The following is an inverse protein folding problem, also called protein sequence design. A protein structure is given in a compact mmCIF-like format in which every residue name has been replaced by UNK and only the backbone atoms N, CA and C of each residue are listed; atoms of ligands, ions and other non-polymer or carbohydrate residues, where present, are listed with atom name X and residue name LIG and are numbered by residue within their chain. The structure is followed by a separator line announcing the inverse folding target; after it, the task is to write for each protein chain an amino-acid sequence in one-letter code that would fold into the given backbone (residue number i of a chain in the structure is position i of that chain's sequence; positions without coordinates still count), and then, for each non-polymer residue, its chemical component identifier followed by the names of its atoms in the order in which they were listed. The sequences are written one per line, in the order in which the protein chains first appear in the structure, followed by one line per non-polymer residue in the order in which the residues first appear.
data_IF_764032324848
#
_entry.id   IF_764032324848
#
_cell.length_a   1.000
_cell.length_b   1.000
_cell.length_c   1.000
_cell.angle_alpha   90.00
_cell.angle_beta   90.00
_cell.angle_gamma   90.00
#
_symmetry.space_group_name_H-M   'P 1'
#
loop_
_entity.id
_entity.type
_entity.pdbx_description
1 polymer ?
#
# COMPACT_ATOMS: atom_id res chain seq x y z
N UNK A 1 -10.72 6.15 20.94
CA UNK A 1 -11.79 6.12 19.41
C UNK A 1 -10.54 5.51 18.51
N UNK A 2 -10.76 3.96 18.34
CA UNK A 2 -10.03 3.72 17.12
C UNK A 2 -9.97 4.20 15.54
N UNK A 3 -9.78 5.17 15.36
CA UNK A 3 -9.79 5.43 13.65
C UNK A 3 -9.39 3.73 12.61
N UNK A 4 -10.19 3.12 11.71
CA UNK A 4 -10.18 2.06 11.20
C UNK A 4 -9.27 2.58 9.86
N UNK A 5 -8.52 1.97 9.30
CA UNK A 5 -7.53 2.29 8.23
C UNK A 5 -8.28 1.27 6.95
N UNK A 6 -9.05 2.29 5.98
CA UNK A 6 -9.51 1.46 4.67
C UNK A 6 -8.43 1.05 3.65
N UNK A 7 -8.71 -0.44 3.55
CA UNK A 7 -8.23 -1.33 2.44
C UNK A 7 -8.70 -1.99 1.29
N UNK A 8 -7.45 -0.94 0.17
CA UNK A 8 -8.22 -1.88 -1.24
C UNK A 8 -7.52 -3.12 -1.77
N UNK A 9 -7.64 -4.19 -1.58
CA UNK A 9 -6.93 -5.50 -2.36
C UNK A 9 -7.33 -5.17 -3.72
N UNK A 10 -6.32 -5.27 -4.75
CA UNK A 10 -6.04 -5.33 -6.07
C UNK A 10 -5.22 -6.72 -6.89
N UNK A 11 -6.17 -7.01 -7.03
CA UNK A 11 -5.35 -8.89 -7.83
C UNK A 11 -6.31 -9.38 -8.81
N UNK A 12 -6.03 -9.81 -9.81
CA UNK A 12 -7.28 -10.48 -10.91
C UNK A 12 -7.38 -11.94 -10.40
N UNK A 13 -6.16 -12.20 -9.28
CA UNK A 13 -6.33 -14.13 -9.66
C UNK A 13 -7.43 -13.80 -7.57
N UNK A 14 -8.43 -14.63 -7.81
CA UNK A 14 -9.30 -14.42 -7.25
C UNK A 14 -8.80 -15.57 -5.25
N UNK A 15 -8.14 -16.69 -5.99
CA UNK A 15 -7.63 -17.25 -5.02
C UNK A 15 -6.39 -16.62 -4.23
N UNK A 16 -5.69 -16.08 -4.99
CA UNK A 16 -4.62 -14.98 -4.34
C UNK A 16 -5.33 -13.77 -3.88
N UNK A 17 -6.05 -13.10 -4.09
CA UNK A 17 -6.85 -12.07 -3.04
C UNK A 17 -7.26 -12.82 -1.89
N UNK A 18 -7.95 -13.90 -1.60
CA UNK A 18 -8.88 -14.65 -0.83
C UNK A 18 -7.60 -14.59 0.36
N UNK A 19 -6.65 -15.23 -0.31
CA UNK A 19 -5.30 -15.88 0.38
C UNK A 19 -5.06 -15.03 1.30
N UNK A 20 -4.96 -13.10 0.62
CA UNK A 20 -4.03 -11.82 1.11
C UNK A 20 -5.09 -11.42 2.29
N UNK A 21 -6.37 -11.36 2.27
CA UNK A 21 -7.35 -11.59 2.58
C UNK A 21 -7.30 -12.35 4.17
N UNK A 22 -7.20 -13.50 3.86
CA UNK A 22 -6.93 -14.60 5.28
C UNK A 22 -5.68 -14.40 6.04
N UNK A 23 -4.90 -13.83 5.01
CA UNK A 23 -3.32 -13.72 5.91
C UNK A 23 -2.88 -12.11 6.80
N UNK A 24 -4.13 -11.37 6.46
CA UNK A 24 -4.12 -10.17 7.07
C UNK A 24 -4.85 -10.13 8.51
N UNK A 25 -4.26 -9.69 9.54
CA UNK A 25 -4.86 -9.52 10.72
C UNK A 25 -5.95 -7.98 10.94
N UNK A 26 -6.72 -8.02 10.45
CA UNK A 26 -8.02 -7.17 10.31
C UNK A 26 -7.98 -6.37 11.34
N UNK A 27 -8.23 -7.68 12.37
CA UNK A 27 -8.59 -6.69 13.89
C UNK A 27 -7.45 -6.14 14.49
N UNK A 28 -6.61 -6.52 14.61
CA UNK A 28 -5.03 -6.11 15.37
C UNK A 28 -4.98 -5.25 14.93
N UNK A 29 -4.93 -4.99 13.67
CA UNK A 29 -4.34 -3.77 12.80
C UNK A 29 -5.83 -2.82 12.58
N UNK A 30 -6.26 -2.61 13.25
CA UNK A 30 -7.84 -2.13 12.87
C UNK A 30 -8.23 -1.55 11.17
N UNK A 31 -8.45 -2.39 10.61
CA UNK A 31 -8.54 -2.58 9.41
C UNK A 31 -9.88 -3.02 8.75
N UNK A 32 -10.01 -2.28 8.01
CA UNK A 32 -11.36 -2.12 7.20
C UNK A 32 -11.34 -2.44 5.40
N UNK A 33 -11.91 -3.66 5.10
CA UNK A 33 -11.94 -3.58 3.75
C UNK A 33 -12.97 -3.08 3.20
N UNK A 34 -12.46 -2.37 2.13
CA UNK A 34 -13.55 -1.31 1.24
C UNK A 34 -13.88 -1.57 -0.02
N UNK A 35 -12.76 -2.42 -0.44
CA UNK A 35 -13.09 -3.01 -1.87
C UNK A 35 -12.23 -4.00 -2.67
N UNK A 36 -12.14 -5.14 -3.43
CA UNK A 36 -11.46 -5.61 -3.82
C UNK A 36 -11.97 -5.61 -5.35
N UNK A 37 -10.87 -5.50 -6.04
CA UNK A 37 -10.84 -5.48 -7.29
C UNK A 37 -10.02 -6.04 -8.11
N UNK A 38 -10.61 -6.88 -9.36
CA UNK A 38 -9.98 -8.04 -9.81
C UNK A 38 -9.36 -7.70 -11.00
N UNK A 39 -9.11 -5.92 -11.70
CA UNK A 39 -8.50 -5.52 -12.81
C UNK A 39 -8.01 -4.01 -12.45
N UNK A 40 -7.01 -3.37 -12.98
CA UNK A 40 -6.95 -1.71 -12.52
C UNK A 40 -7.44 -1.09 -12.63
N UNK A 41 -8.68 -1.47 -13.81
CA UNK A 41 -10.13 -0.47 -14.16
C UNK A 41 -10.77 -0.20 -12.81
N UNK A 42 -11.36 -1.39 -11.93
CA UNK A 42 -11.90 -1.94 -10.86
C UNK A 42 -11.43 -0.67 -9.41
N UNK A 43 -10.08 -1.39 -10.08
CA UNK A 43 -9.26 -0.43 -8.79
C UNK A 43 -9.03 0.71 -8.86
N UNK A 44 -9.02 0.90 -9.59
CA UNK A 44 -8.71 2.73 -10.17
C UNK A 44 -10.09 3.23 -9.67
N UNK A 45 -11.18 2.87 -10.11
CA UNK A 45 -12.52 3.60 -10.17
C UNK A 45 -12.74 3.47 -8.17
N UNK A 46 -12.22 2.33 -7.65
CA UNK A 46 -12.35 2.58 -6.07
C UNK A 46 -11.10 3.52 -5.53
N UNK A 47 -10.12 3.77 -5.74
CA UNK A 47 -9.62 4.67 -5.60
C UNK A 47 -9.83 6.14 -5.54
N UNK A 48 -10.62 6.25 -6.86
CA UNK A 48 -11.72 7.05 -6.61
C UNK A 48 -12.57 7.48 -6.18
N UNK A 49 -13.90 6.90 -5.71
CA UNK A 49 -15.02 7.14 -5.45
C UNK A 49 -15.02 6.62 -3.87
N UNK A 50 -13.57 5.56 -3.26
CA UNK A 50 -13.66 5.44 -1.65
C UNK A 50 -12.59 6.48 -0.95
N UNK A 51 -12.50 6.54 0.17
CA UNK A 51 -10.85 6.89 1.14
C UNK A 51 -10.87 5.71 0.69
N UNK A 52 -9.77 5.62 0.80
CA UNK A 52 -7.83 4.68 0.45
C UNK A 52 -7.05 5.13 1.81
N UNK A 53 -7.01 4.13 2.47
CA UNK A 53 -5.63 4.35 3.12
C UNK A 53 -4.32 3.58 3.28
N UNK A 54 -4.85 2.24 2.55
CA UNK A 54 -3.80 1.11 1.79
C UNK A 54 -4.13 0.61 0.60
N UNK A 55 -3.42 0.72 -0.11
CA UNK A 55 -3.64 -0.29 -1.18
C UNK A 55 -2.70 -1.40 -1.49
N UNK A 56 -2.97 -2.48 -1.40
CA UNK A 56 -2.19 -3.35 -1.92
C UNK A 56 -2.41 -4.43 -3.16
N UNK A 57 -1.79 -4.48 -4.04
CA UNK A 57 -2.19 -4.42 -5.19
C UNK A 57 -1.12 -5.42 -6.15
N UNK A 58 -0.86 -6.20 -6.76
CA UNK A 58 -0.56 -7.06 -7.84
C UNK A 58 0.30 -6.13 -8.93
N UNK A 59 1.25 -6.49 -9.97
CA UNK A 59 2.00 -5.55 -10.41
C UNK A 59 1.25 -6.10 -11.73
N UNK A 60 0.78 -7.21 -12.20
CA UNK A 60 0.18 -7.56 -13.27
C UNK A 60 -1.47 -7.62 -13.49
N UNK A 61 -2.15 -6.87 -14.08
CA UNK A 61 -3.56 -6.58 -14.25
C UNK A 61 -3.79 -6.67 -15.64
N UNK A 62 -4.89 -7.00 -15.83
CA UNK A 62 -5.63 -6.50 -17.45
C UNK A 62 -5.97 -5.31 -17.20
N UNK A 63 -5.65 -4.25 -18.77
CA UNK A 63 -6.02 -2.70 -18.54
C UNK A 63 -4.66 -1.97 -17.67
N UNK A 64 -5.20 -1.73 -16.48
CA UNK A 64 -4.21 -0.61 -15.47
C UNK A 64 -3.69 -1.43 -14.62
N UNK A 65 -1.80 -1.58 -14.98
CA UNK A 65 -1.01 -2.38 -13.55
C UNK A 65 -1.13 -1.43 -12.54
N UNK A 66 -0.33 -2.48 -11.63
CA UNK A 66 -0.25 -1.93 -9.93
C UNK A 66 0.92 -0.71 -10.00
N UNK A 67 1.92 -0.14 -11.12
CA UNK A 67 3.12 0.23 -10.97
C UNK A 67 1.53 1.78 -11.47
N UNK A 68 1.06 1.46 -12.76
CA UNK A 68 -0.14 2.47 -13.21
C UNK A 68 -0.84 3.35 -11.91
N UNK A 69 -1.59 2.01 -10.66
CA UNK A 69 -1.98 1.87 -10.02
C UNK A 69 -1.41 3.48 -8.73
N UNK A 70 -0.39 2.93 -8.58
CA UNK A 70 0.89 3.68 -7.74
C UNK A 70 0.99 5.02 -7.85
N UNK A 71 1.48 5.10 -9.43
CA UNK A 71 1.67 6.37 -9.95
C UNK A 71 0.59 7.71 -9.89
N UNK A 72 -0.80 6.56 -10.16
CA UNK A 72 -2.13 7.44 -10.07
C UNK A 72 -1.95 7.92 -8.26
N UNK A 73 -1.38 6.90 -7.62
CA UNK A 73 -1.84 7.05 -6.34
C UNK A 73 -1.20 8.76 -5.92
N UNK A 74 0.62 8.66 -5.79
CA UNK A 74 1.42 9.37 -5.81
C UNK A 74 0.94 10.51 -6.30
N UNK A 75 0.44 10.83 -7.39
CA UNK A 75 0.26 12.13 -7.86
C UNK A 75 -1.34 12.53 -7.42
N UNK A 76 -1.88 11.76 -6.42
CA UNK A 76 -3.62 12.06 -6.64
C UNK A 76 -4.03 11.99 -4.91
N UNK A 77 -3.13 10.74 -4.35
CA UNK A 77 -3.85 10.60 -2.93
C UNK A 77 -2.54 10.15 -2.22
N UNK A 78 -2.47 11.52 -1.74
CA UNK A 78 -1.30 11.55 -0.97
C UNK A 78 -0.99 10.89 0.30
N UNK A 79 -2.57 10.59 0.65
CA UNK A 79 -2.74 9.79 2.23
C UNK A 79 -3.01 8.21 1.99
N UNK A 80 -3.06 7.72 0.67
CA UNK A 80 -2.98 6.43 0.76
C UNK A 80 -1.10 5.74 0.35
N UNK A 81 -1.38 4.52 1.56
CA UNK A 81 -0.01 4.25 1.62
C UNK A 81 -0.09 2.89 0.46
N UNK A 82 0.69 2.57 -0.88
CA UNK A 82 0.95 1.17 -1.23
C UNK A 82 1.79 0.48 -1.13
N UNK A 83 1.52 -0.86 -0.99
CA UNK A 83 2.02 -2.08 -0.95
C UNK A 83 2.00 -2.77 -2.54
N UNK A 84 2.97 -2.95 -2.89
CA UNK A 84 3.33 -4.04 -4.09
C UNK A 84 3.39 -5.62 -3.78
N UNK A 85 2.69 -6.45 -4.08
CA UNK A 85 2.68 -7.76 -4.62
C UNK A 85 3.13 -8.20 -5.87
N UNK A 86 4.45 -9.16 -6.09
CA UNK A 86 4.66 -9.23 -7.42
C UNK A 86 5.18 -10.92 -7.52
N UNK A 87 5.34 -11.42 -8.79
CA UNK A 87 6.08 -13.00 -8.53
C UNK A 87 7.66 -12.40 -8.77
N UNK A 88 8.28 -13.34 -8.69
CA UNK A 88 9.94 -13.39 -8.77
C UNK A 88 10.07 -12.80 -10.24
N UNK A 89 9.44 -13.51 -11.36
CA UNK A 89 9.69 -13.30 -12.41
C UNK A 89 9.75 -11.57 -13.26
N UNK A 90 9.03 -11.01 -11.82
CA UNK A 90 8.79 -9.29 -12.02
C UNK A 90 9.84 -8.19 -11.32
N UNK A 91 11.29 -8.94 -11.57
CA UNK A 91 11.96 -8.07 -11.06
C UNK A 91 12.51 -6.51 -11.63
N UNK A 92 11.96 -6.42 -13.04
CA UNK A 92 12.45 -5.51 -13.94
C UNK A 92 11.41 -3.96 -13.52
N UNK A 93 9.86 -4.49 -12.99
CA UNK A 93 8.76 -3.96 -12.13
C UNK A 93 9.31 -3.18 -10.73
N UNK A 94 10.14 -4.07 -10.29
CA UNK A 94 10.56 -4.02 -8.56
C UNK A 94 11.73 -2.80 -9.07
N UNK A 95 12.11 -2.99 -10.03
CA UNK A 95 13.54 -1.39 -10.08
C UNK A 95 12.65 0.03 -10.42
N UNK A 96 11.74 0.06 -11.21
CA UNK A 96 10.60 1.15 -11.67
C UNK A 96 9.64 1.66 -10.21
N UNK A 97 9.18 0.34 -9.30
CA UNK A 97 8.46 0.94 -7.91
C UNK A 97 9.40 1.25 -6.66
N UNK A 98 10.60 1.24 -7.36
CA UNK A 98 11.71 2.04 -5.97
C UNK A 98 11.79 3.38 -6.46
N UNK A 99 11.65 4.15 -7.87
CA UNK A 99 11.23 5.44 -8.06
C UNK A 99 9.83 5.77 -7.83
N UNK A 100 8.89 5.20 -7.15
CA UNK A 100 8.05 5.65 -6.87
C UNK A 100 7.77 5.57 -5.20
N UNK A 101 6.69 6.20 -4.83
CA UNK A 101 6.41 6.36 -2.82
C UNK A 101 5.50 4.95 -2.60
N UNK A 102 6.35 3.59 -2.43
CA UNK A 102 5.44 2.28 -2.05
C UNK A 102 6.10 2.21 -0.22
N UNK A 103 5.32 1.74 0.31
CA UNK A 103 5.91 1.18 1.83
C UNK A 103 6.44 0.41 1.41
N UNK A 104 6.30 -1.07 0.70
CA UNK A 104 7.26 -2.35 0.43
C UNK A 104 6.79 -3.09 -0.54
N UNK A 105 7.64 -3.40 -1.04
CA UNK A 105 7.62 -4.50 -2.29
C UNK A 105 7.69 -6.22 -1.77
N UNK A 106 6.42 -6.72 -1.73
CA UNK A 106 6.68 -8.16 -1.19
C UNK A 106 6.34 -9.08 -2.15
N UNK A 107 7.23 -10.31 -2.44
CA UNK A 107 7.03 -11.26 -3.27
C UNK A 107 6.64 -12.49 -2.94
N UNK A 108 5.48 -13.34 -3.71
CA UNK A 108 5.28 -14.22 -3.60
C UNK A 108 6.05 -15.43 -3.52
N UNK A 109 5.39 -16.54 -2.84
CA UNK A 109 3.92 -16.72 -2.16
C UNK A 109 4.27 -15.34 -1.20
N UNK A 110 2.68 -14.97 -0.95
CA UNK A 110 2.61 -14.05 0.18
C UNK A 110 2.82 -14.48 1.71
N UNK A 111 3.69 -14.71 2.47
CA UNK A 111 3.72 -14.69 3.97
C UNK A 111 2.97 -13.85 4.28
N UNK A 112 2.03 -14.39 5.76
CA UNK A 112 1.65 -13.63 6.63
C UNK A 112 2.62 -12.46 7.56
N UNK A 113 3.36 -13.16 7.78
CA UNK A 113 4.98 -12.18 8.48
C UNK A 113 4.70 -11.08 7.95
N UNK A 114 5.72 -10.93 6.91
CA UNK A 114 5.44 -9.74 5.75
C UNK A 114 4.52 -8.66 5.57
N UNK A 115 3.23 -9.41 5.51
CA UNK A 115 2.26 -8.29 4.75
C UNK A 115 2.02 -7.74 6.13
N UNK A 116 1.50 -8.43 7.45
CA UNK A 116 1.17 -8.08 8.86
C UNK A 116 2.43 -6.71 9.10
N UNK A 117 3.67 -7.04 8.51
CA UNK A 117 4.38 -6.32 9.20
C UNK A 117 4.80 -4.78 8.25
N UNK A 118 4.55 -5.10 6.62
CA UNK A 118 4.00 -4.00 5.68
C UNK A 118 3.22 -3.08 6.22
N UNK A 119 2.09 -3.78 6.60
CA UNK A 119 0.56 -2.96 7.28
C UNK A 119 1.03 -2.25 8.25
N UNK A 120 1.96 -2.89 9.33
CA UNK A 120 1.72 -2.53 10.54
C UNK A 120 3.02 -1.31 10.74
N UNK A 121 4.03 -1.10 9.57
CA UNK A 121 4.58 -0.07 9.01
C UNK A 121 3.30 1.87 9.45
N UNK A 122 2.61 1.22 8.02
CA UNK A 122 1.69 2.16 7.97
C UNK A 122 0.37 2.77 9.07
N UNK A 123 0.46 1.56 9.73
CA UNK A 123 -0.69 1.87 10.53
C UNK A 123 0.24 2.88 12.19
N UNK A 124 1.25 2.21 12.06
CA UNK A 124 2.07 3.02 13.85
C UNK A 124 2.88 3.90 13.06
N UNK A 125 2.97 4.51 12.18
CA UNK A 125 3.35 6.13 11.01
C UNK A 125 2.02 7.02 11.59
N UNK A 126 0.74 6.60 10.90
CA UNK A 126 -0.12 7.25 11.05
C UNK A 126 -0.45 7.67 12.68
N UNK A 127 -0.78 6.79 13.47
CA UNK A 127 -0.97 6.28 15.05
C UNK A 127 0.18 7.62 15.51
N UNK A 128 1.45 7.49 15.28
CA UNK A 128 2.07 8.48 15.83
C UNK A 128 1.95 10.09 14.96
N UNK A 129 1.26 10.02 14.56
CA UNK A 129 0.75 11.84 14.00
C UNK A 129 0.35 12.38 15.18
N UNK A 130 0.39 12.46 16.37
CA UNK A 130 -0.68 13.37 17.21
C UNK A 130 0.17 14.57 17.20
N UNK A 131 -0.56 15.75 17.54
CA UNK A 131 0.46 16.93 17.44
C UNK A 131 1.54 17.54 18.56
N UNK A 132 1.62 16.38 19.49
CA UNK A 132 2.80 16.35 20.21
C UNK A 132 3.82 16.28 19.45
N UNK A 133 3.69 15.36 17.93
CA UNK A 133 4.68 14.67 18.05
C UNK A 133 5.13 15.26 15.94
N UNK A 134 4.82 16.30 15.71
CA UNK A 134 4.42 17.23 14.76
C UNK A 134 6.04 18.03 14.59
N UNK A 135 6.25 18.08 15.54
CA UNK A 135 8.04 18.76 15.11
C UNK A 135 9.02 17.35 14.77
N UNK A 136 8.78 16.53 15.63
CA UNK A 136 9.59 15.12 15.39
C UNK A 136 9.55 14.41 13.82
N UNK A 137 8.16 14.50 13.44
CA UNK A 137 8.18 14.58 11.69
C UNK A 137 8.60 15.36 11.11
N UNK A 138 8.37 16.68 11.18
CA UNK A 138 9.33 17.50 10.80
C UNK A 138 10.73 17.18 9.97
N UNK A 139 11.26 17.07 11.55
CA UNK A 139 12.59 16.84 11.45
C UNK A 139 13.27 15.37 10.51
N UNK A 140 12.38 14.41 11.20
CA UNK A 140 12.53 13.25 10.16
C UNK A 140 12.49 13.62 8.32
N UNK A 141 11.16 14.33 8.48
CA UNK A 141 11.21 14.26 7.21
C UNK A 141 12.61 15.53 6.11
N UNK A 142 13.28 16.57 6.76
CA UNK A 142 13.92 17.45 6.56
C UNK A 142 15.37 16.29 6.63
N UNK A 143 15.49 15.70 7.65
CA UNK A 143 16.55 14.79 6.92
C UNK A 143 16.63 13.99 6.09
N UNK A 144 15.64 13.22 5.61
CA UNK A 144 15.56 12.62 4.82
C UNK A 144 15.05 13.41 3.32
N UNK A 145 15.07 14.59 3.30
CA UNK A 145 15.05 15.45 2.19
C UNK A 145 16.57 15.68 2.22
N UNK A 146 17.85 16.20 3.34
CA UNK A 146 18.93 16.29 3.03
C UNK A 146 19.44 14.84 1.97
N UNK A 147 19.50 13.97 2.83
CA UNK A 147 19.58 12.19 2.25
C UNK A 147 19.47 12.38 0.48
N UNK A 148 18.21 12.63 0.14
CA UNK A 148 17.89 13.03 -1.30
C UNK A 148 18.96 13.77 -1.96
N UNK A 149 19.60 15.03 -1.51
CA UNK A 149 20.24 16.16 -1.95
C UNK A 149 21.31 15.46 -2.19
N UNK A 150 22.20 14.38 -1.74
CA UNK A 150 23.33 13.68 -2.14
C UNK A 150 23.60 12.61 -2.92
#
# INVERSE_FOLDING_TARGET
MNEEFNVVIAEDEKRICSLIKALIDWDGLHLRLVGEAHDGVQALTLLQQEKVDILITDIRMPGVNGLDLTKWVNDHCNQCSVIIISGYKQFDYAYDALRMDVVDFLLKPIKKTEINNAISKIVQKRSVSSPNTSTIQLEVQQFRTSLRRQ
#
